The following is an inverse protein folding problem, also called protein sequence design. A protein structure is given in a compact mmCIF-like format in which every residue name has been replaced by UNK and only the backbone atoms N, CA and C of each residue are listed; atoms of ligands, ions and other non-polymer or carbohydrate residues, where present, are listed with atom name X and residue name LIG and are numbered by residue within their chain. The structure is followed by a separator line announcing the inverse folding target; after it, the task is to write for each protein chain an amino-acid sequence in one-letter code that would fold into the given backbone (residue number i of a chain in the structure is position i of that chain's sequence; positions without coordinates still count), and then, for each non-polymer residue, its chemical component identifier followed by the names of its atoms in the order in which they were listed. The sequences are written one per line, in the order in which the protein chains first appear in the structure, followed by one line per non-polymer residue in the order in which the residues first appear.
data_IF_829515076552
#
_entry.id   IF_829515076552
#
_cell.length_a   1.000
_cell.length_b   1.000
_cell.length_c   1.000
_cell.angle_alpha   90.00
_cell.angle_beta   90.00
_cell.angle_gamma   90.00
#
_symmetry.space_group_name_H-M   'P 1'
#
loop_
_entity.id
_entity.type
_entity.pdbx_description
1 polymer ?
#
# COMPACT_ATOMS: atom_id res chain seq x y z
N UNK A 1 17.29 -20.54 -5.95
CA UNK A 1 17.33 -22.23 -5.47
C UNK A 1 17.13 -22.24 -3.87
N UNK A 2 15.69 -22.54 -3.88
CA UNK A 2 15.35 -23.21 -2.81
C UNK A 2 14.92 -24.76 -2.89
N UNK A 3 15.17 -25.59 -3.70
CA UNK A 3 15.23 -26.84 -3.78
C UNK A 3 15.39 -27.51 -2.58
N UNK A 4 16.09 -27.16 -1.85
CA UNK A 4 16.53 -27.66 -0.51
C UNK A 4 15.87 -27.71 0.61
N UNK A 5 14.79 -26.72 0.51
CA UNK A 5 14.01 -26.85 1.46
C UNK A 5 13.93 -25.12 1.85
N UNK A 6 15.18 -24.26 2.08
CA UNK A 6 15.55 -23.03 2.46
C UNK A 6 13.86 -22.39 1.86
N UNK A 7 13.15 -21.75 2.64
CA UNK A 7 11.94 -20.91 2.66
C UNK A 7 12.30 -19.51 2.23
N UNK A 8 13.31 -18.83 2.85
CA UNK A 8 13.58 -17.63 3.02
C UNK A 8 14.70 -17.38 3.37
N UNK A 9 15.52 -16.22 3.15
CA UNK A 9 16.48 -15.75 3.56
C UNK A 9 15.92 -14.03 4.07
N UNK A 10 15.89 -14.00 5.39
CA UNK A 10 15.81 -12.49 6.02
C UNK A 10 17.02 -11.68 5.66
N UNK A 11 17.02 -10.59 4.80
CA UNK A 11 18.11 -9.67 4.71
C UNK A 11 17.60 -8.38 5.17
N UNK A 12 16.94 -8.13 5.89
CA UNK A 12 16.18 -7.32 6.25
C UNK A 12 15.97 -6.57 7.72
N UNK A 13 15.96 -8.29 8.08
CA UNK A 13 16.03 -8.12 9.70
C UNK A 13 17.27 -9.30 10.30
N UNK A 14 18.17 -8.51 9.98
CA UNK A 14 19.19 -10.05 10.73
C UNK A 14 20.20 -8.93 11.92
N UNK A 15 20.80 -10.05 12.51
CA UNK A 15 21.66 -10.08 13.10
C UNK A 15 23.16 -10.64 13.22
N UNK A 16 24.09 -9.65 13.34
CA UNK A 16 25.36 -10.15 13.24
C UNK A 16 26.09 -10.50 14.13
N UNK A 17 26.43 -11.27 14.77
CA UNK A 17 27.19 -11.64 15.65
C UNK A 17 28.27 -12.24 15.46
N UNK A 18 29.62 -11.56 16.33
CA UNK A 18 31.20 -11.57 15.99
C UNK A 18 31.34 -13.05 17.42
N UNK A 19 31.59 -14.01 16.64
CA UNK A 19 32.25 -14.99 17.39
C UNK A 19 33.90 -15.06 17.82
N UNK A 20 34.39 -14.43 18.80
CA UNK A 20 35.68 -14.65 19.04
C UNK A 20 35.98 -16.00 18.99
N UNK A 21 37.13 -16.62 18.54
CA UNK A 21 37.74 -17.85 19.04
C UNK A 21 38.54 -18.07 19.84
N UNK A 22 39.02 -16.89 20.41
CA UNK A 22 39.98 -17.14 21.96
C UNK A 22 39.09 -16.24 23.12
N UNK A 23 39.75 -16.20 24.23
CA UNK A 23 38.80 -15.63 25.50
C UNK A 23 39.56 -13.82 25.31
N UNK A 24 40.57 -14.00 24.96
CA UNK A 24 41.60 -12.43 24.39
C UNK A 24 40.92 -11.98 23.46
N UNK A 25 40.46 -12.75 21.93
CA UNK A 25 40.18 -11.49 21.47
C UNK A 25 38.70 -11.16 21.61
N UNK A 26 37.73 -12.12 22.99
CA UNK A 26 36.62 -11.42 23.12
C UNK A 26 37.11 -10.67 24.05
N UNK A 27 37.96 -10.19 24.37
CA UNK A 27 38.42 -8.76 25.43
C UNK A 27 38.89 -7.72 24.66
N UNK A 28 38.99 -8.10 23.15
CA UNK A 28 39.59 -6.91 22.28
C UNK A 28 37.87 -6.07 21.56
N UNK A 29 36.76 -7.03 21.18
CA UNK A 29 35.84 -7.12 20.76
C UNK A 29 34.91 -6.29 21.62
N UNK A 30 34.99 -4.76 20.91
CA UNK A 30 33.71 -4.00 21.97
C UNK A 30 32.43 -3.86 21.15
N UNK A 31 32.29 -4.27 20.00
CA UNK A 31 30.80 -4.38 19.65
C UNK A 31 30.99 -6.28 19.43
N UNK A 32 29.89 -6.91 20.11
CA UNK A 32 29.76 -8.44 20.01
C UNK A 32 28.84 -8.60 19.15
N UNK A 33 27.30 -7.68 18.94
CA UNK A 33 26.35 -8.04 17.92
C UNK A 33 25.99 -6.68 17.67
N UNK A 34 25.24 -6.72 16.28
CA UNK A 34 24.64 -5.83 15.69
C UNK A 34 23.20 -5.76 14.70
N UNK A 35 22.31 -5.69 15.40
CA UNK A 35 21.03 -6.22 14.71
C UNK A 35 20.22 -5.16 14.02
N UNK A 36 19.85 -4.94 12.34
CA UNK A 36 18.99 -3.99 11.90
C UNK A 36 17.76 -4.61 12.58
N UNK A 37 16.53 -3.85 12.59
CA UNK A 37 15.20 -4.34 12.51
C UNK A 37 14.61 -3.43 12.03
N UNK A 38 13.88 -3.56 11.49
CA UNK A 38 13.02 -2.87 10.80
C UNK A 38 11.65 -2.73 11.77
N UNK A 39 11.72 -1.45 12.74
CA UNK A 39 10.22 -1.55 13.78
C UNK A 39 9.28 -0.80 12.97
N UNK A 40 8.03 -2.07 13.50
CA UNK A 40 6.61 -1.26 13.06
C UNK A 40 5.96 -0.47 13.72
N UNK A 41 5.83 0.98 13.18
CA UNK A 41 5.12 1.98 14.37
C UNK A 41 4.20 1.24 15.46
N UNK A 42 4.50 1.71 16.58
CA UNK A 42 3.78 0.85 17.95
C UNK A 42 2.34 0.73 17.54
N UNK A 43 1.37 0.13 17.47
CA UNK A 43 0.51 0.11 17.98
C UNK A 43 -0.50 0.82 18.82
N UNK A 44 0.43 1.16 19.99
CA UNK A 44 0.58 2.03 21.16
C UNK A 44 0.46 3.70 20.85
N UNK A 45 1.48 3.76 19.54
CA UNK A 45 1.71 4.95 18.60
C UNK A 45 0.76 5.37 17.97
N UNK A 46 -0.30 4.44 17.50
CA UNK A 46 -1.96 5.01 17.11
C UNK A 46 -2.71 5.28 17.95
N UNK A 47 -3.53 6.44 17.38
CA UNK A 47 -4.19 6.53 18.80
C UNK A 47 -5.64 5.96 18.33
N UNK A 48 -6.09 5.66 19.20
CA UNK A 48 -7.28 4.52 19.08
C UNK A 48 -8.48 5.18 18.32
N UNK A 49 -9.18 4.20 17.54
CA UNK A 49 -9.70 4.43 16.34
C UNK A 49 -11.06 4.78 17.66
N UNK A 50 -12.01 6.22 17.30
CA UNK A 50 -13.18 6.00 17.79
C UNK A 50 -14.23 4.99 17.48
N UNK A 51 -14.99 4.59 18.78
CA UNK A 51 -15.64 3.58 18.43
C UNK A 51 -16.99 3.83 17.29
N UNK A 52 -17.74 5.37 18.17
CA UNK A 52 -18.70 5.93 16.83
C UNK A 52 -18.42 5.49 15.56
N UNK A 53 -16.91 5.28 15.53
CA UNK A 53 -16.33 5.45 13.38
C UNK A 53 -16.18 4.10 13.08
N UNK A 54 -16.09 3.04 14.31
CA UNK A 54 -15.70 2.16 14.27
C UNK A 54 -17.66 0.84 13.48
N UNK A 55 -18.83 1.48 14.87
CA UNK A 55 -19.63 1.14 14.58
C UNK A 55 -20.90 1.84 13.52
N UNK A 56 -19.92 2.83 12.99
CA UNK A 56 -20.70 3.32 11.47
C UNK A 56 -20.61 2.29 10.55
N UNK A 57 -19.08 1.71 10.51
CA UNK A 57 -18.32 1.31 9.13
C UNK A 57 -18.91 -0.34 9.56
N UNK A 58 -19.05 -0.67 10.80
CA UNK A 58 -19.69 -1.84 10.72
C UNK A 58 -21.11 -1.79 10.06
N UNK A 59 -21.91 -0.91 10.45
CA UNK A 59 -23.43 -0.71 10.29
C UNK A 59 -23.29 -0.84 8.71
N UNK A 60 -22.77 -0.25 7.95
CA UNK A 60 -22.80 0.31 6.58
C UNK A 60 -21.96 -0.80 6.02
N UNK A 61 -21.20 -1.25 6.26
CA UNK A 61 -20.40 -2.77 5.90
C UNK A 61 -21.55 -4.11 4.78
N UNK A 62 -22.79 -3.93 5.38
CA UNK A 62 -23.86 -4.59 4.82
C UNK A 62 -24.46 -4.66 3.90
N UNK A 63 -24.28 -3.30 3.61
CA UNK A 63 -25.29 -2.55 2.03
C UNK A 63 -23.90 -2.34 1.00
N UNK A 64 -22.15 -2.79 1.37
CA UNK A 64 -21.83 -2.10 -0.05
C UNK A 64 -20.90 -3.03 -0.51
N UNK A 65 -21.38 -3.84 -0.90
CA UNK A 65 -20.67 -5.33 -1.68
C UNK A 65 -19.74 -5.11 -2.63
N UNK A 66 -20.05 -3.52 -3.51
CA UNK A 66 -18.72 -3.49 -4.67
C UNK A 66 -17.57 -2.21 -3.89
N UNK A 67 -18.14 -1.46 -3.15
CA UNK A 67 -16.99 -0.84 -1.93
C UNK A 67 -16.14 -1.84 -0.92
N UNK A 68 -16.94 -2.74 -0.88
CA UNK A 68 -16.19 -3.96 -0.28
C UNK A 68 -14.79 -4.42 -0.84
N UNK A 69 -15.13 -4.83 -2.28
CA UNK A 69 -14.03 -5.09 -2.69
C UNK A 69 -12.70 -4.61 -3.20
N UNK A 70 -12.98 -2.91 -3.26
CA UNK A 70 -12.20 -1.90 -3.54
C UNK A 70 -11.49 -1.67 -1.94
N UNK A 71 -12.12 -1.57 -0.80
CA UNK A 71 -11.38 -1.53 0.36
C UNK A 71 -10.72 -3.11 0.98
N UNK A 72 -11.47 -3.95 0.38
CA UNK A 72 -10.37 -5.55 0.52
C UNK A 72 -8.94 -5.62 -0.24
N UNK A 73 -9.35 -4.87 -1.36
CA UNK A 73 -7.84 -4.79 -2.47
C UNK A 73 -6.95 -3.61 -1.66
N UNK A 74 -7.08 -2.33 -1.17
CA UNK A 74 -6.81 -1.42 -0.27
C UNK A 74 -6.11 -2.50 0.77
N UNK A 75 -6.84 -2.30 1.60
CA UNK A 75 -6.63 -3.25 3.20
C UNK A 75 -5.29 -4.46 2.69
N UNK A 76 -5.49 -4.75 1.62
CA UNK A 76 -4.21 -6.43 1.01
C UNK A 76 -3.18 -5.27 0.43
N UNK A 77 -3.38 -4.95 -0.14
CA UNK A 77 -2.10 -3.63 -0.38
C UNK A 77 -0.90 -3.15 0.65
N UNK A 78 -1.90 -2.37 1.37
CA UNK A 78 -1.42 -1.65 2.57
C UNK A 78 -0.73 -2.95 3.56
N UNK A 79 -1.35 -4.08 3.49
CA UNK A 79 -0.63 -5.51 4.61
C UNK A 79 1.03 -5.66 3.63
N UNK A 80 0.45 -5.57 2.26
CA UNK A 80 1.71 -6.27 1.42
C UNK A 80 2.88 -4.83 1.16
N UNK A 81 2.36 -3.58 1.34
CA UNK A 81 3.68 -2.63 1.44
C UNK A 81 3.99 -2.58 3.04
N UNK A 82 3.26 -3.71 4.07
CA UNK A 82 4.05 -3.58 5.37
C UNK A 82 4.65 -4.44 4.96
N UNK A 83 4.94 -5.58 4.64
CA UNK A 83 5.50 -6.18 4.13
C UNK A 83 7.09 -6.32 3.05
N UNK A 84 6.47 -5.51 2.45
CA UNK A 84 7.90 -4.94 2.10
C UNK A 84 7.66 -5.59 0.59
N UNK A 85 6.62 -6.07 0.18
CA UNK A 85 5.87 -7.02 -1.20
C UNK A 85 5.15 -6.24 -2.01
N UNK A 86 6.29 -5.23 -2.68
CA UNK A 86 5.75 -3.98 -3.38
C UNK A 86 5.34 -4.37 -4.74
N UNK A 87 5.58 -5.28 -5.55
CA UNK A 87 4.64 -6.03 -6.64
C UNK A 87 3.70 -6.72 -6.18
N UNK A 88 3.27 -7.49 -5.23
CA UNK A 88 2.06 -7.67 -4.98
C UNK A 88 0.90 -6.42 -4.65
N UNK A 89 1.77 -5.18 -3.75
CA UNK A 89 1.06 -4.26 -3.27
C UNK A 89 0.42 -3.10 -4.54
N UNK A 90 1.39 -3.26 -5.68
CA UNK A 90 0.98 -2.44 -6.35
C UNK A 90 0.06 -2.92 -7.45
N UNK A 91 -0.15 -4.43 -7.55
CA UNK A 91 -1.40 -5.06 -8.36
C UNK A 91 -2.74 -4.94 -7.64
N UNK A 92 -2.68 -5.24 -6.36
CA UNK A 92 -3.81 -4.76 -5.43
C UNK A 92 -4.14 -3.23 -5.45
N UNK A 93 -3.33 -1.98 -5.68
CA UNK A 93 -3.73 -1.32 -6.01
C UNK A 93 -4.20 -1.08 -6.92
N UNK A 94 -3.33 -1.47 -8.04
CA UNK A 94 -4.25 -1.32 -9.37
C UNK A 94 -5.33 -2.07 -9.69
N UNK A 95 -5.65 -3.05 -9.22
CA UNK A 95 -6.93 -3.32 -9.01
C UNK A 95 -8.27 -2.36 -8.74
N UNK A 96 -7.52 -1.49 -7.66
CA UNK A 96 -8.90 -0.69 -7.77
C UNK A 96 -8.93 0.43 -8.71
N UNK A 97 -7.76 0.88 -9.09
CA UNK A 97 -8.05 1.72 -10.58
C UNK A 97 -8.70 1.08 -11.66
N UNK A 98 -8.24 -0.38 -11.91
CA UNK A 98 -9.43 -0.98 -12.86
C UNK A 98 -10.23 -1.26 -12.94
N UNK A 99 -10.64 -1.77 -11.12
CA UNK A 99 -12.56 -1.96 -11.08
C UNK A 99 -13.02 -0.31 -10.86
N UNK A 100 -12.72 0.84 -10.83
CA UNK A 100 -13.52 1.55 -10.86
C UNK A 100 -13.74 2.85 -11.93
N UNK A 101 -12.41 3.25 -12.35
CA UNK A 101 -11.81 3.84 -13.52
C UNK A 101 -12.10 3.13 -15.04
N UNK A 102 -11.08 1.90 -15.07
CA UNK A 102 -10.98 1.16 -16.36
C UNK A 102 -12.36 0.36 -17.16
N UNK A 103 -13.61 0.72 -16.65
CA UNK A 103 -15.09 0.55 -17.33
C UNK A 103 -15.14 -0.76 -18.45
N UNK A 104 -14.67 -1.54 -17.27
CA UNK A 104 -14.50 -3.19 -17.66
C UNK A 104 -13.50 -3.56 -18.77
N UNK A 105 -12.70 -2.10 -19.39
CA UNK A 105 -11.34 -2.04 -20.21
C UNK A 105 -10.70 -2.68 -19.20
N UNK A 106 -9.48 -3.34 -19.77
CA UNK A 106 -8.12 -4.11 -19.13
C UNK A 106 -7.05 -4.02 -20.24
N UNK A 107 -7.11 -3.54 -21.48
CA UNK A 107 -6.33 -4.13 -22.43
C UNK A 107 -5.61 -2.59 -22.65
N UNK A 108 -4.19 -2.57 -22.26
CA UNK A 108 -3.50 -1.48 -22.94
C UNK A 108 -3.82 -0.35 -23.24
N UNK A 109 -3.97 -0.02 -24.12
CA UNK A 109 -4.70 1.31 -24.56
C UNK A 109 -5.94 2.32 -24.12
N UNK A 110 -6.87 1.16 -24.28
CA UNK A 110 -8.09 1.31 -23.73
C UNK A 110 -8.03 1.86 -22.44
N UNK A 111 -7.46 1.07 -21.60
CA UNK A 111 -7.72 1.28 -20.24
C UNK A 111 -6.94 2.75 -20.12
N UNK A 112 -5.60 2.89 -20.61
CA UNK A 112 -5.06 4.07 -20.32
C UNK A 112 -5.88 5.26 -20.89
N UNK A 113 -6.86 5.26 -21.69
CA UNK A 113 -7.85 6.36 -22.46
C UNK A 113 -8.41 6.53 -20.78
N UNK A 114 -9.18 5.48 -20.65
CA UNK A 114 -10.17 5.64 -19.51
C UNK A 114 -10.09 5.60 -18.24
N UNK A 115 -8.66 5.77 -17.78
CA UNK A 115 -8.16 6.08 -16.56
C UNK A 115 -7.63 7.84 -16.42
N UNK A 116 -7.10 8.05 -17.86
CA UNK A 116 -6.57 9.37 -18.20
C UNK A 116 -8.28 10.36 -17.98
N UNK A 117 -9.62 9.73 -18.49
CA UNK A 117 -10.47 10.72 -18.64
C UNK A 117 -10.89 10.85 -17.40
N UNK A 118 -10.52 10.33 -15.89
CA UNK A 118 -11.19 10.10 -14.53
C UNK A 118 -10.55 11.33 -14.23
N UNK A 119 -10.95 12.20 -13.98
CA UNK A 119 -11.30 13.91 -13.06
C UNK A 119 -11.49 13.51 -11.95
N UNK A 120 -11.65 12.42 -11.03
CA UNK A 120 -11.47 11.49 -10.19
C UNK A 120 -10.08 11.42 -9.29
N UNK A 121 -9.98 10.32 -10.62
CA UNK A 121 -8.06 9.86 -10.27
C UNK A 121 -7.26 10.86 -10.66
N UNK A 122 -7.32 11.59 -11.61
CA UNK A 122 -6.36 12.93 -11.68
C UNK A 122 -6.83 13.75 -9.88
N UNK A 123 -7.30 14.07 -9.93
CA UNK A 123 -7.57 14.94 -8.59
C UNK A 123 -7.07 14.29 -7.50
N UNK A 124 -7.03 12.65 -7.32
CA UNK A 124 -6.26 11.83 -5.78
C UNK A 124 -5.18 12.07 -6.31
N UNK A 125 -4.06 11.48 -7.41
CA UNK A 125 -2.92 11.93 -7.83
C UNK A 125 -2.30 12.99 -7.57
N UNK A 126 -3.07 13.82 -7.88
CA UNK A 126 -2.40 15.65 -7.37
C UNK A 126 -2.24 15.91 -6.25
N UNK A 127 -3.20 15.14 -5.39
CA UNK A 127 -3.53 15.07 -4.09
C UNK A 127 -2.37 14.77 -3.51
N UNK A 128 -2.21 13.49 -3.77
CA UNK A 128 -1.10 12.46 -3.51
C UNK A 128 0.20 13.14 -3.31
N UNK A 129 0.83 13.60 -4.68
CA UNK A 129 1.79 14.29 -5.13
C UNK A 129 2.08 15.91 -4.25
N UNK A 130 1.09 16.69 -3.89
CA UNK A 130 1.10 17.56 -2.75
C UNK A 130 1.00 17.51 -1.42
N UNK A 131 0.02 16.86 -0.49
CA UNK A 131 -0.26 16.19 0.30
C UNK A 131 0.51 14.92 1.03
N UNK A 132 0.24 13.70 0.45
CA UNK A 132 0.71 12.66 0.86
C UNK A 132 1.74 12.14 0.91
N UNK A 133 2.66 12.32 -0.26
CA UNK A 133 4.14 12.16 -0.37
C UNK A 133 5.16 12.32 0.23
N UNK A 134 4.54 13.97 0.87
CA UNK A 134 5.73 14.44 1.95
C UNK A 134 5.77 13.52 3.00
N UNK A 135 7.16 13.13 3.47
CA UNK A 135 7.88 12.39 4.12
C UNK A 135 7.63 10.71 4.57
N UNK A 136 7.12 10.81 2.89
CA UNK A 136 7.19 9.05 2.92
C UNK A 136 8.09 8.46 2.13
N UNK A 137 9.20 9.63 0.98
CA UNK A 137 9.68 9.23 0.63
C UNK A 137 11.15 9.91 0.89
N UNK A 138 12.37 8.72 0.84
CA UNK A 138 13.66 8.69 1.12
C UNK A 138 14.45 9.74 0.10
N UNK A 139 15.63 9.46 0.51
CA UNK A 139 16.61 10.67 -0.74
C UNK A 139 16.73 9.33 -2.41
N UNK A 140 16.67 8.80 -1.46
CA UNK A 140 16.86 7.55 -3.11
C UNK A 140 15.80 8.05 -3.55
N UNK A 141 14.76 7.59 -3.15
CA UNK A 141 13.45 7.91 -4.08
C UNK A 141 12.88 8.97 -4.44
N UNK A 142 13.42 9.84 -3.81
CA UNK A 142 13.48 11.30 -4.21
C UNK A 142 14.35 11.56 -5.84
N UNK A 143 15.21 10.94 -5.62
CA UNK A 143 16.18 11.02 -6.58
C UNK A 143 15.38 10.57 -7.97
N UNK A 144 14.80 9.19 -7.35
CA UNK A 144 14.34 8.01 -8.58
C UNK A 144 12.81 9.13 -9.34
N UNK A 145 12.12 9.72 -8.41
CA UNK A 145 11.22 10.70 -8.66
C UNK A 145 11.66 11.92 -9.40
N UNK A 146 12.91 12.02 -9.19
CA UNK A 146 13.40 13.47 -9.64
C UNK A 146 13.94 13.26 -11.06
N UNK A 147 14.52 11.85 -11.63
CA UNK A 147 14.93 11.72 -12.81
C UNK A 147 14.02 11.16 -13.89
N UNK A 148 12.97 10.64 -13.47
CA UNK A 148 11.89 9.54 -14.04
C UNK A 148 10.73 10.73 -14.51
N UNK A 149 10.62 10.61 -16.23
CA UNK A 149 9.73 11.33 -16.68
C UNK A 149 8.16 10.44 -16.05
N UNK A 150 7.92 9.50 -15.91
CA UNK A 150 6.87 9.48 -15.61
C UNK A 150 6.42 10.04 -14.09
N UNK A 151 7.07 10.35 -13.24
CA UNK A 151 6.20 10.85 -12.28
C UNK A 151 6.20 12.77 -12.27
N UNK A 152 6.37 13.08 -13.58
CA UNK A 152 6.00 14.50 -14.00
C UNK A 152 4.78 15.23 -14.10
N UNK A 153 4.07 14.15 -14.16
CA UNK A 153 2.06 14.68 -14.79
C UNK A 153 1.62 13.00 -14.96
N UNK A 154 0.33 13.51 -14.38
CA UNK A 154 -0.85 12.61 -14.32
C UNK A 154 -0.53 11.14 -15.57
N UNK A 155 -0.75 12.05 -16.76
CA UNK A 155 -0.98 11.35 -17.66
C UNK A 155 0.06 10.36 -18.13
N UNK A 156 1.62 10.98 -17.86
CA UNK A 156 2.85 10.07 -17.74
C UNK A 156 2.71 9.05 -16.69
N UNK A 157 2.06 9.39 -15.50
CA UNK A 157 2.14 8.44 -14.57
C UNK A 157 1.56 7.70 -15.42
N UNK A 158 0.00 7.61 -15.68
CA UNK A 158 -0.85 6.54 -15.91
C UNK A 158 -0.11 5.56 -17.06
N UNK A 159 0.44 6.49 -18.35
CA UNK A 159 0.47 5.35 -19.49
C UNK A 159 1.94 4.30 -18.41
N UNK A 160 2.94 5.07 -17.52
CA UNK A 160 3.52 4.05 -17.00
C UNK A 160 3.16 3.25 -16.30
N UNK A 161 2.53 3.16 -15.17
CA UNK A 161 1.86 2.14 -14.41
C UNK A 161 1.13 1.20 -14.95
N UNK A 162 0.15 1.33 -16.00
CA UNK A 162 -0.41 0.74 -17.20
C UNK A 162 0.30 -0.36 -17.62
N UNK A 163 1.53 -0.10 -18.44
CA UNK A 163 2.81 -0.64 -18.81
C UNK A 163 3.65 -1.46 -17.38
N UNK A 164 4.17 -1.06 -16.60
CA UNK A 164 4.81 -1.48 -15.13
C UNK A 164 3.34 -2.95 -14.74
N UNK A 165 2.64 -2.72 -14.44
CA UNK A 165 1.34 -3.72 -14.67
C UNK A 165 1.38 -4.72 -15.55
N UNK A 166 1.81 -4.34 -16.91
CA UNK A 166 1.52 -5.47 -17.86
C UNK A 166 3.26 -6.19 -18.05
N UNK A 167 4.33 -5.58 -17.58
CA UNK A 167 5.75 -6.27 -17.36
C UNK A 167 6.07 -6.91 -15.97
N UNK A 168 5.24 -6.63 -15.06
CA UNK A 168 5.32 -7.63 -13.66
C UNK A 168 4.33 -8.61 -14.02
N UNK A 169 3.41 -8.59 -14.44
CA UNK A 169 2.26 -9.83 -15.14
C UNK A 169 2.83 -10.72 -15.96
N UNK A 170 3.86 -10.17 -16.93
CA UNK A 170 4.25 -11.32 -18.02
C UNK A 170 5.62 -11.49 -17.43
N UNK A 171 6.17 -12.61 -16.86
CA UNK A 171 7.61 -12.64 -16.96
C UNK A 171 8.38 -13.66 -17.91
N UNK A 172 9.68 -13.06 -19.03
CA UNK A 172 9.90 -13.71 -19.73
C UNK A 172 11.72 -13.83 -19.46
N UNK A 173 12.20 -14.76 -19.36
CA UNK A 173 13.52 -15.03 -19.57
C UNK A 173 14.32 -14.09 -20.55
N UNK A 174 13.44 -13.99 -21.77
CA UNK A 174 13.71 -13.12 -23.20
C UNK A 174 14.02 -11.54 -22.81
N UNK A 175 13.52 -11.08 -21.55
CA UNK A 175 13.23 -10.01 -21.09
C UNK A 175 14.54 -9.66 -20.56
N UNK A 176 15.04 -9.11 -20.67
CA UNK A 176 16.17 -8.41 -20.02
C UNK A 176 16.04 -7.46 -18.69
N UNK A 177 14.86 -6.80 -18.89
CA UNK A 177 14.08 -6.22 -17.93
C UNK A 177 12.95 -7.11 -17.31
N UNK A 178 12.81 -7.99 -17.29
CA UNK A 178 11.97 -8.82 -16.43
C UNK A 178 12.13 -9.14 -15.05
N UNK A 179 10.98 -8.36 -13.90
CA UNK A 179 11.51 -8.22 -12.66
C UNK A 179 11.57 -9.54 -11.87
N UNK A 180 12.99 -8.95 -11.06
CA UNK A 180 13.15 -9.88 -9.77
C UNK A 180 12.69 -10.13 -8.82
N UNK A 181 12.52 -11.34 -8.35
CA UNK A 181 12.02 -11.66 -7.28
C UNK A 181 12.93 -11.24 -6.07
N UNK A 182 13.78 -11.36 -6.41
CA UNK A 182 15.28 -10.91 -5.37
C UNK A 182 15.26 -9.47 -4.80
N UNK A 183 14.65 -8.56 -5.65
CA UNK A 183 15.14 -7.04 -6.13
C UNK A 183 13.40 -6.50 -5.51
N UNK A 184 12.57 -7.00 -4.59
CA UNK A 184 11.08 -5.98 -4.38
C UNK A 184 11.22 -4.33 -4.60
N UNK A 185 12.65 -4.05 -3.75
CA UNK A 185 12.56 -2.67 -3.45
C UNK A 185 12.46 -1.75 -4.65
N UNK A 186 12.85 -2.71 -5.81
CA UNK A 186 13.31 -1.68 -7.10
C UNK A 186 11.36 -1.20 -7.93
N UNK A 187 10.95 -1.98 -6.89
CA UNK A 187 9.39 -1.12 -7.08
C UNK A 187 8.65 -0.61 -6.13
N UNK A 188 9.63 -0.34 -4.77
CA UNK A 188 9.21 0.63 -3.70
C UNK A 188 8.28 2.09 -3.98
N UNK A 189 9.22 3.06 -5.08
CA UNK A 189 8.47 4.27 -5.20
C UNK A 189 7.36 4.41 -5.94
N UNK A 190 7.20 2.90 -6.99
CA UNK A 190 5.79 2.55 -7.62
C UNK A 190 4.61 2.58 -6.50
N UNK A 191 5.37 1.64 -5.75
CA UNK A 191 3.74 1.21 -4.83
C UNK A 191 3.84 2.39 -3.66
N UNK A 192 4.50 3.19 -3.28
CA UNK A 192 4.28 4.32 -2.57
C UNK A 192 3.10 5.19 -2.92
N UNK A 193 3.72 5.41 -4.78
CA UNK A 193 3.03 6.46 -5.10
C UNK A 193 1.27 5.53 -5.49
N UNK A 194 1.28 4.73 -5.96
CA UNK A 194 0.11 4.17 -6.02
C UNK A 194 -0.85 3.89 -4.62
N UNK A 195 -0.24 3.80 -3.51
CA UNK A 195 -0.77 3.45 -2.36
C UNK A 195 -1.38 4.91 -1.87
N UNK A 196 -1.15 6.00 -1.86
CA UNK A 196 -0.91 7.26 -1.69
C UNK A 196 -2.23 7.48 -2.51
N UNK A 197 -2.33 7.29 -3.56
CA UNK A 197 -3.55 7.70 -4.71
C UNK A 197 -4.95 7.21 -3.83
N UNK A 198 -4.48 5.91 -4.29
CA UNK A 198 -5.45 4.73 -3.64
C UNK A 198 -5.97 5.28 -2.21
N UNK A 199 -5.06 5.78 -1.53
CA UNK A 199 -5.96 6.11 -0.02
C UNK A 199 -6.96 7.16 0.04
N UNK A 200 -6.28 8.24 -0.79
CA UNK A 200 -7.23 9.00 -1.17
C UNK A 200 -8.47 8.71 -1.36
N UNK A 201 -8.54 8.18 -2.78
CA UNK A 201 -9.52 7.60 -2.76
C UNK A 201 -10.63 6.86 -2.13
N UNK A 202 -10.09 5.73 -1.54
CA UNK A 202 -10.94 4.84 -0.63
C UNK A 202 -11.32 5.73 0.71
N UNK A 203 -10.44 6.29 1.30
CA UNK A 203 -10.92 7.45 2.28
C UNK A 203 -12.05 8.79 1.79
N UNK A 204 -11.90 8.87 1.05
CA UNK A 204 -13.05 9.67 0.51
C UNK A 204 -14.15 8.71 0.23
N UNK A 205 -14.52 7.65 -0.67
CA UNK A 205 -15.41 6.73 -0.41
C UNK A 205 -15.84 5.89 0.58
N UNK A 206 -14.94 5.85 1.78
CA UNK A 206 -15.15 5.08 3.17
C UNK A 206 -15.82 6.28 3.84
N UNK A 207 -15.73 7.63 3.76
CA UNK A 207 -16.16 8.63 4.60
C UNK A 207 -17.35 8.87 4.40
N UNK A 208 -17.40 9.26 2.85
CA UNK A 208 -18.63 9.22 1.97
C UNK A 208 -20.18 8.37 2.78
N UNK A 209 -19.72 7.52 2.89
CA UNK A 209 -20.51 5.92 3.70
C UNK A 209 -20.71 5.90 4.75
N UNK A 210 -19.81 6.36 6.08
CA UNK A 210 -19.84 6.30 7.29
C UNK A 210 -20.90 7.63 7.66
N UNK A 211 -20.74 8.71 6.53
CA UNK A 211 -20.84 9.95 7.44
C UNK A 211 -22.08 10.03 6.90
N UNK A 212 -22.73 9.14 5.88
CA UNK A 212 -24.67 9.55 5.90
C UNK A 212 -25.34 9.46 6.93
N UNK A 213 -26.29 10.59 6.85
CA UNK A 213 -27.18 11.28 8.24
C UNK A 213 -28.17 9.49 8.83
N UNK A 214 -28.72 8.77 7.59
CA UNK A 214 -28.69 7.56 7.93
C UNK A 214 -28.71 6.52 8.68
N UNK A 215 -27.13 6.68 8.60
CA UNK A 215 -26.23 5.72 9.33
C UNK A 215 -25.63 6.59 10.74
N UNK A 216 -25.51 7.46 10.77
CA UNK A 216 -25.60 8.24 12.11
C UNK A 216 -26.74 8.22 12.96
N UNK A 217 -28.16 8.09 12.49
CA UNK A 217 -29.07 7.93 12.91
C UNK A 217 -29.34 6.56 13.40
N UNK A 218 -29.03 5.82 12.50
CA UNK A 218 -29.23 4.16 13.25
C UNK A 218 -28.56 3.85 13.83
N UNK A 219 -27.16 4.19 13.96
CA UNK A 219 -26.10 4.32 15.09
C UNK A 219 -26.75 4.93 16.61
N UNK A 220 -27.35 5.89 16.29
CA UNK A 220 -27.79 6.76 17.59
C UNK A 220 -28.85 5.82 17.86
N UNK A 221 -30.35 5.65 17.33
CA UNK A 221 -31.31 4.44 17.84
C UNK A 221 -30.57 3.54 18.19
N UNK A 222 -29.88 2.99 18.10
CA UNK A 222 -28.91 1.77 18.86
C UNK A 222 -28.41 1.71 20.11
N UNK A 223 -27.66 2.40 20.07
CA UNK A 223 -27.21 3.37 21.32
C UNK A 223 -28.41 3.83 22.15
N UNK A 224 -29.34 4.32 21.77
CA UNK A 224 -30.53 4.55 22.84
C UNK A 224 -31.25 3.79 23.31
N UNK A 225 -31.94 2.24 22.52
CA UNK A 225 -32.28 1.27 22.85
C UNK A 225 -31.41 0.18 23.66
N UNK A 226 -30.16 0.14 23.53
CA UNK A 226 -28.98 -0.24 24.81
C UNK A 226 -29.62 -0.06 25.54
N UNK A 227 -29.48 2.03 25.76
CA UNK A 227 -29.54 2.33 27.02
C UNK A 227 -30.83 1.99 27.68
N UNK A 228 -31.96 2.11 27.11
CA UNK A 228 -33.24 1.68 27.47
C UNK A 228 -33.32 0.60 27.85
N UNK A 229 -32.76 -0.68 27.58
CA UNK A 229 -32.78 -1.94 28.09
C UNK A 229 -31.82 -1.98 28.88
N UNK A 230 -31.03 -1.57 29.93
CA UNK A 230 -30.00 -1.35 30.26
C UNK A 230 -29.61 -1.09 31.86
N UNK A 231 -30.75 0.78 31.59
CA UNK A 231 -30.78 1.64 32.17
C UNK A 231 -31.55 1.22 33.26
#
# INVERSE_FOLDING_TARGET
MSVWGLKYIDKRNFEISWLPETQEEERKLHIKNFSVKSERMSINDVPPLSFDLAARAIIKSWDGARESVVSSFYRKGTIDMESKEYIDAIYDFYLILESRFGDGKWRGNQIKQKLKCSNELKDAFDHAVTESLQGLLNKELLAKQGTNKAYKSYDDFIDYIVDLRGELHHHSERNKKAWNPNKPEDYELEAIYLHAICNHIVFRITWTHIDEEPVKQDYENQCNEFIEKHA
#
